data_IF_097808971308
#
_entry.id   IF_097808971308
#
_cell.length_a   1.000
_cell.length_b   1.000
_cell.length_c   1.000
_cell.angle_alpha   90.00
_cell.angle_beta   90.00
_cell.angle_gamma   90.00
#
_symmetry.space_group_name_H-M   'P 1'
#
loop_
_entity.id
_entity.type
_entity.pdbx_description
1 polymer ?
#
# COMPACT_ATOMS: atom_id res chain seq x y z
N UNK A 1 -90.43 3.65 -14.69
CA UNK A 1 -90.79 5.31 -14.50
C UNK A 1 -89.25 5.68 -14.97
N UNK A 2 -88.34 5.28 -16.00
CA UNK A 2 -88.40 6.83 -17.06
C UNK A 2 -88.30 7.89 -16.82
N UNK A 3 -87.07 8.28 -17.31
CA UNK A 3 -86.79 9.54 -18.00
C UNK A 3 -85.01 10.11 -17.68
N UNK A 4 -84.44 10.62 -18.60
CA UNK A 4 -84.04 10.07 -19.93
C UNK A 4 -82.57 10.69 -19.70
N UNK A 5 -81.47 10.45 -20.59
CA UNK A 5 -80.58 11.11 -21.20
C UNK A 5 -80.55 12.09 -21.82
N UNK A 6 -79.92 12.81 -21.83
CA UNK A 6 -79.16 13.12 -23.89
C UNK A 6 -77.91 13.53 -23.57
N UNK A 7 -76.81 12.57 -24.65
CA UNK A 7 -75.43 12.69 -25.20
C UNK A 7 -75.42 14.44 -25.71
N UNK A 8 -74.50 14.74 -25.97
CA UNK A 8 -73.35 15.24 -26.88
C UNK A 8 -72.09 15.18 -26.92
N UNK A 9 -70.73 14.83 -27.47
CA UNK A 9 -70.17 15.55 -28.33
C UNK A 9 -68.90 16.33 -28.02
N UNK A 10 -68.05 16.27 -28.66
CA UNK A 10 -67.22 15.64 -29.66
C UNK A 10 -65.77 15.33 -28.78
N UNK A 11 -64.80 14.02 -29.59
CA UNK A 11 -64.30 13.92 -30.83
C UNK A 11 -63.08 14.43 -30.72
N UNK A 12 -61.75 13.80 -30.65
CA UNK A 12 -60.31 14.60 -31.75
C UNK A 12 -59.28 15.10 -30.56
N UNK A 13 -58.19 13.79 -30.29
CA UNK A 13 -57.32 13.37 -30.92
C UNK A 13 -56.28 14.32 -31.01
N UNK A 14 -55.26 14.89 -30.29
CA UNK A 14 -53.81 15.43 -30.69
C UNK A 14 -52.82 14.42 -29.91
N UNK A 15 -51.93 14.43 -30.69
CA UNK A 15 -51.08 13.59 -30.54
C UNK A 15 -49.69 14.63 -29.82
N UNK A 16 -48.81 14.18 -28.72
CA UNK A 16 -47.75 14.82 -28.83
C UNK A 16 -46.43 14.32 -27.97
N UNK A 17 -45.15 14.01 -28.74
CA UNK A 17 -44.24 13.63 -28.97
C UNK A 17 -43.17 14.05 -27.60
N UNK A 18 -42.98 13.57 -26.53
CA UNK A 18 -42.14 14.43 -25.65
C UNK A 18 -40.45 13.63 -26.11
N UNK A 19 -39.66 13.97 -26.32
CA UNK A 19 -38.15 13.56 -26.51
C UNK A 19 -37.60 14.11 -25.16
N UNK A 20 -37.07 13.97 -24.17
CA UNK A 20 -36.07 14.12 -23.29
C UNK A 20 -34.91 14.12 -23.53
N UNK A 21 -33.98 15.09 -24.23
CA UNK A 21 -32.49 14.89 -24.01
C UNK A 21 -31.88 15.04 -22.70
N UNK A 22 -31.10 13.88 -22.76
CA UNK A 22 -30.14 13.58 -21.70
C UNK A 22 -29.12 12.60 -21.69
N UNK A 23 -28.34 12.52 -23.06
CA UNK A 23 -27.33 11.67 -23.58
C UNK A 23 -25.71 12.25 -23.49
N UNK A 24 -25.63 12.93 -22.00
CA UNK A 24 -24.48 13.66 -21.53
C UNK A 24 -23.83 12.81 -20.31
N UNK A 25 -23.48 11.03 -20.04
CA UNK A 25 -23.28 10.86 -19.37
C UNK A 25 -22.05 9.40 -20.24
N UNK A 26 -21.41 9.85 -20.70
CA UNK A 26 -20.27 8.36 -21.50
C UNK A 26 -18.90 8.78 -21.30
N UNK A 27 -18.27 9.35 -20.59
CA UNK A 27 -16.97 9.72 -20.39
C UNK A 27 -16.94 10.00 -18.83
N UNK A 28 -17.34 9.86 -17.75
CA UNK A 28 -16.56 9.50 -16.48
C UNK A 28 -16.79 7.95 -16.17
N UNK A 29 -15.77 7.16 -17.05
CA UNK A 29 -15.92 5.61 -17.17
C UNK A 29 -14.27 5.17 -16.74
N UNK A 30 -13.29 6.71 -16.90
CA UNK A 30 -11.91 6.28 -16.62
C UNK A 30 -11.57 6.69 -15.18
N UNK A 31 -12.38 6.45 -14.38
CA UNK A 31 -11.57 6.40 -12.77
C UNK A 31 -11.36 5.77 -12.31
N UNK A 32 -9.35 5.40 -13.51
CA UNK A 32 -9.01 3.92 -13.11
C UNK A 32 -8.31 4.94 -11.68
N UNK A 33 -8.34 4.87 -10.10
CA UNK A 33 -7.72 5.17 -9.13
C UNK A 33 -7.27 4.32 -8.88
N UNK A 34 -5.68 4.25 -9.61
CA UNK A 34 -4.64 3.37 -9.10
C UNK A 34 -4.30 3.28 -7.54
N UNK A 35 -5.02 2.95 -6.46
CA UNK A 35 -4.97 2.80 -5.04
C UNK A 35 -3.95 2.24 -4.56
N UNK A 36 -2.62 2.16 -5.28
CA UNK A 36 -1.82 1.35 -4.17
C UNK A 36 -1.55 1.64 -2.82
N UNK A 37 -2.39 1.69 -1.76
CA UNK A 37 -2.41 2.67 -1.27
C UNK A 37 -2.34 1.97 0.48
N UNK A 38 -1.25 1.17 1.21
CA UNK A 38 -1.93 0.33 2.10
C UNK A 38 -2.38 1.08 3.27
N UNK A 39 -3.80 0.28 3.46
CA UNK A 39 -4.94 0.53 4.08
C UNK A 39 -4.48 0.43 5.46
N UNK A 40 -4.25 1.34 6.43
CA UNK A 40 -3.62 1.60 8.03
C UNK A 40 -5.43 1.58 8.33
N UNK A 41 -5.63 0.42 9.27
CA UNK A 41 -6.80 0.04 9.68
C UNK A 41 -7.23 1.43 10.80
N UNK A 42 -8.70 1.42 11.61
CA UNK A 42 -9.00 2.50 12.85
C UNK A 42 -8.17 2.07 13.43
N UNK A 43 -6.67 2.84 14.16
CA UNK A 43 -6.20 2.88 15.34
C UNK A 43 -5.12 2.01 15.46
N UNK A 44 -4.61 1.82 13.87
CA UNK A 44 -3.45 0.95 14.32
C UNK A 44 -2.27 1.97 14.02
N UNK A 45 -0.71 2.01 14.22
CA UNK A 45 0.43 2.54 13.70
C UNK A 45 1.20 2.32 12.65
N UNK A 46 1.93 2.89 12.02
CA UNK A 46 2.59 2.45 10.78
C UNK A 46 4.07 2.39 11.36
N UNK A 47 4.86 1.32 10.71
CA UNK A 47 6.36 0.97 11.47
C UNK A 47 6.44 1.43 9.35
N UNK A 48 7.64 2.04 9.25
CA UNK A 48 8.75 2.52 8.24
C UNK A 48 10.00 2.31 8.30
N UNK A 49 10.73 2.56 7.43
CA UNK A 49 11.99 2.77 6.71
C UNK A 49 12.83 2.84 6.17
N UNK A 50 13.63 2.55 5.88
CA UNK A 50 15.02 3.06 4.74
C UNK A 50 15.93 2.23 4.70
N UNK A 51 16.09 1.06 4.30
CA UNK A 51 17.01 0.31 4.10
C UNK A 51 18.09 0.34 2.78
N UNK A 52 19.47 0.93 3.65
CA UNK A 52 21.04 1.19 2.77
C UNK A 52 21.64 -0.72 2.77
N UNK A 53 22.14 -1.12 1.85
CA UNK A 53 23.04 -1.86 1.52
C UNK A 53 24.27 -1.71 0.99
N UNK A 54 25.62 -1.64 1.50
CA UNK A 54 26.65 -1.78 1.40
C UNK A 54 28.08 -2.47 1.98
N UNK A 55 28.79 -2.36 1.55
CA UNK A 55 29.21 -2.20 0.04
C UNK A 55 28.87 -3.17 -0.67
N UNK A 56 28.24 -2.91 -1.86
CA UNK A 56 28.09 -4.09 -3.42
C UNK A 56 29.44 -4.59 -4.02
N UNK A 57 30.73 -3.85 -4.17
CA UNK A 57 31.82 -4.02 -4.61
C UNK A 57 33.20 -3.78 -3.88
N UNK A 58 34.21 -4.84 -4.10
CA UNK A 58 35.38 -4.59 -3.37
C UNK A 58 35.88 -3.57 -3.29
N UNK A 59 35.70 -2.62 -4.59
CA UNK A 59 36.62 -1.70 -4.91
C UNK A 59 35.79 -0.23 -5.67
N UNK A 60 36.52 0.44 -5.06
CA UNK A 60 35.86 1.66 -6.00
C UNK A 60 36.51 1.98 -7.32
N UNK A 61 35.91 2.90 -8.33
CA UNK A 61 34.24 3.42 -7.60
C UNK A 61 33.49 1.69 -8.66
N UNK A 62 32.33 2.08 -8.08
CA UNK A 62 31.27 0.75 -7.86
C UNK A 62 30.32 0.82 -8.34
N UNK A 63 30.49 0.30 -10.20
CA UNK A 63 29.61 0.39 -11.17
C UNK A 63 28.79 -0.80 -11.15
N UNK A 64 27.62 -0.89 -10.53
CA UNK A 64 27.06 -2.12 -10.42
C UNK A 64 25.60 -1.78 -11.44
N UNK A 65 25.12 -3.01 -12.25
CA UNK A 65 23.95 -2.82 -12.83
C UNK A 65 22.38 -2.73 -12.01
N UNK A 66 21.71 -1.58 -12.28
CA UNK A 66 20.31 -1.86 -11.46
C UNK A 66 20.30 -3.22 -11.26
N UNK A 67 20.01 -3.84 -12.01
CA UNK A 67 19.17 -5.48 -11.25
C UNK A 67 19.96 -5.94 -10.54
N UNK A 68 21.45 -5.86 -10.56
CA UNK A 68 22.63 -6.03 -9.38
C UNK A 68 22.02 -6.09 -7.76
N UNK A 69 21.54 -4.27 -8.20
CA UNK A 69 21.08 -3.53 -6.90
C UNK A 69 19.87 -4.32 -6.44
N UNK A 70 19.07 -4.27 -7.25
CA UNK A 70 17.23 -4.89 -7.23
C UNK A 70 17.81 -6.20 -6.73
N UNK A 71 18.29 -7.05 -7.33
CA UNK A 71 18.56 -8.31 -6.45
C UNK A 71 18.91 -8.76 -4.81
N UNK A 72 19.97 -7.51 -4.89
CA UNK A 72 20.60 -7.43 -3.32
C UNK A 72 19.17 -6.65 -2.21
N UNK A 73 18.83 -6.37 -3.09
CA UNK A 73 17.22 -5.39 -2.08
C UNK A 73 16.51 -6.86 -1.93
N UNK A 74 16.15 -7.58 -2.95
CA UNK A 74 14.93 -8.53 -2.93
C UNK A 74 15.45 -9.46 -2.35
N UNK A 75 16.61 -10.45 -2.31
CA UNK A 75 17.47 -10.89 -1.21
C UNK A 75 16.80 -10.89 0.26
N UNK A 76 16.78 -9.56 0.22
CA UNK A 76 17.07 -10.03 1.71
C UNK A 76 15.50 -9.15 2.61
N UNK A 77 15.30 -9.48 3.38
CA UNK A 77 13.62 -8.91 4.20
C UNK A 77 13.52 -8.56 5.39
N UNK A 78 12.68 -6.98 5.82
CA UNK A 78 12.76 -7.04 7.32
C UNK A 78 11.76 -7.52 8.00
N UNK A 79 12.29 -8.61 8.86
CA UNK A 79 11.13 -9.71 9.72
C UNK A 79 10.53 -8.70 10.96
N UNK A 80 9.73 -8.51 11.37
CA UNK A 80 9.00 -8.02 12.31
C UNK A 80 8.34 -9.15 13.19
N UNK A 81 8.96 -8.65 14.27
CA UNK A 81 8.87 -10.49 15.92
C UNK A 81 8.10 -9.57 16.82
N UNK A 82 7.50 -10.58 17.81
CA UNK A 82 6.41 -10.18 18.60
C UNK A 82 7.60 -9.88 19.67
N UNK A 83 7.06 -9.66 20.75
CA UNK A 83 8.55 -8.90 22.18
C UNK A 83 8.97 -10.12 22.40
N UNK A 84 8.42 -11.16 22.39
CA UNK A 84 9.54 -12.25 22.06
C UNK A 84 10.88 -12.64 21.64
N UNK A 85 11.20 -11.72 20.68
CA UNK A 85 12.06 -11.64 19.25
C UNK A 85 12.00 -12.91 18.52
N UNK A 86 11.05 -13.87 19.02
CA UNK A 86 10.81 -15.00 18.06
C UNK A 86 9.70 -15.56 17.43
N UNK A 87 8.44 -15.08 17.34
CA UNK A 87 7.37 -15.06 16.87
C UNK A 87 7.11 -14.26 15.88
N UNK A 88 7.57 -14.72 14.88
CA UNK A 88 7.12 -13.82 13.46
C UNK A 88 5.63 -13.31 13.06
N UNK A 89 5.36 -11.89 13.29
CA UNK A 89 4.76 -11.02 13.21
C UNK A 89 4.41 -10.97 11.80
N UNK A 90 5.16 -10.30 10.93
CA UNK A 90 5.49 -9.79 9.82
C UNK A 90 6.50 -10.25 9.07
N UNK A 91 6.35 -9.88 7.80
CA UNK A 91 7.85 -10.75 7.01
C UNK A 91 7.90 -9.28 5.81
N UNK A 92 8.67 -8.59 5.21
CA UNK A 92 8.49 -7.21 4.43
C UNK A 92 9.70 -7.55 3.72
N UNK A 93 9.18 -6.78 2.31
CA UNK A 93 10.10 -7.35 1.20
C UNK A 93 10.58 -5.43 1.45
N UNK A 94 11.97 -5.54 0.90
CA UNK A 94 12.71 -4.17 1.27
C UNK A 94 12.59 -3.47 -0.44
N UNK A 95 11.90 -2.18 -0.70
CA UNK A 95 12.51 -1.46 -2.32
C UNK A 95 13.34 -0.55 -1.88
N UNK A 96 14.51 -0.44 -2.83
CA UNK A 96 15.48 0.14 -2.91
C UNK A 96 15.59 1.38 -2.74
N UNK A 97 14.13 2.21 -3.14
CA UNK A 97 14.03 3.75 -2.59
C UNK A 97 12.79 3.66 -1.99
N UNK A 98 11.92 2.97 -2.17
CA UNK A 98 11.01 3.48 -0.70
C UNK A 98 11.00 2.80 0.53
N UNK A 99 11.74 1.55 0.91
CA UNK A 99 12.63 1.13 1.73
C UNK A 99 11.21 -0.19 2.31
N UNK A 100 10.61 0.11 3.31
CA UNK A 100 9.81 -0.65 3.52
C UNK A 100 8.75 0.05 4.71
N UNK A 101 7.19 -0.10 4.43
CA UNK A 101 6.51 0.66 5.06
C UNK A 101 5.25 -1.02 5.88
N UNK A 102 4.83 -0.74 6.64
CA UNK A 102 3.85 -1.21 7.42
C UNK A 102 2.51 -0.76 8.57
N UNK A 103 1.29 -1.42 8.26
CA UNK A 103 0.72 -0.72 9.68
C UNK A 103 0.67 -1.89 10.55
N UNK A 104 0.51 -1.53 11.76
CA UNK A 104 0.63 -2.68 13.15
C UNK A 104 -0.45 -2.13 13.77
N UNK A 105 -0.90 -3.30 14.18
CA UNK A 105 -1.62 -2.71 15.78
C UNK A 105 -0.91 -2.44 17.12
N UNK A 106 -1.29 -1.24 17.76
CA UNK A 106 -0.56 -1.05 19.38
C UNK A 106 -0.24 -1.51 20.08
N UNK A 107 1.14 -1.95 19.95
CA UNK A 107 1.75 -2.73 20.56
C UNK A 107 3.63 -2.51 20.88
N UNK A 108 4.20 -3.64 21.41
CA UNK A 108 5.71 -3.62 21.27
C UNK A 108 6.35 -4.57 20.73
N UNK A 109 7.44 -4.17 19.61
CA UNK A 109 7.73 -5.46 18.59
C UNK A 109 9.13 -5.36 18.44
N UNK A 110 9.76 -6.73 18.16
CA UNK A 110 11.44 -6.81 17.20
C UNK A 110 11.49 -6.85 16.10
N UNK A 111 11.96 -5.35 15.39
CA UNK A 111 12.21 -5.03 14.08
C UNK A 111 14.03 -5.86 13.87
N UNK A 112 14.23 -6.83 13.03
CA UNK A 112 15.05 -7.60 12.85
C UNK A 112 15.23 -7.28 11.26
N UNK A 113 16.61 -8.16 10.74
CA UNK A 113 16.75 -8.55 9.09
C UNK A 113 16.88 -10.17 9.02
N UNK A 114 16.06 -10.92 7.64
CA UNK A 114 16.35 -11.67 6.95
C UNK A 114 18.52 -11.90 6.40
N UNK A 115 19.10 -12.44 7.68
CA UNK A 115 20.64 -12.13 7.12
C UNK A 115 20.87 -13.16 6.39
N UNK A 116 21.64 -12.55 5.34
CA UNK A 116 22.05 -13.65 4.04
C UNK A 116 23.76 -13.88 4.37
N UNK A 117 24.23 -15.07 3.71
CA UNK A 117 25.92 -15.00 4.56
C UNK A 117 26.05 -14.42 6.26
N UNK A 118 26.88 -13.41 5.35
CA UNK A 118 27.53 -12.68 6.47
C UNK A 118 27.08 -11.04 7.10
N UNK A 119 26.02 -10.76 6.30
CA UNK A 119 25.26 -9.83 6.68
C UNK A 119 25.09 -9.58 7.85
N UNK A 120 25.28 -7.68 8.33
CA UNK A 120 25.64 -7.67 9.63
C UNK A 120 24.84 -6.10 9.47
N UNK A 121 24.11 -5.74 10.53
CA UNK A 121 23.67 -4.14 11.00
C UNK A 121 23.39 -3.87 12.48
N UNK A 122 23.97 -2.95 12.84
CA UNK A 122 24.26 -2.09 14.11
C UNK A 122 22.74 -1.83 14.40
N UNK A 123 21.88 -1.47 13.37
CA UNK A 123 20.46 -0.76 13.83
C UNK A 123 19.55 -1.95 14.20
N UNK A 124 20.04 -3.42 13.67
CA UNK A 124 18.90 -4.25 14.59
C UNK A 124 19.92 -5.85 14.92
N UNK A 125 18.85 -6.33 15.53
CA UNK A 125 17.31 -6.16 16.00
C UNK A 125 17.03 -4.95 17.34
N UNK A 126 15.99 -4.30 17.00
CA UNK A 126 15.89 -3.28 18.04
C UNK A 126 14.50 -3.07 18.11
N UNK A 127 14.39 -3.19 19.42
CA UNK A 127 12.62 -3.04 20.03
C UNK A 127 12.03 -1.58 19.50
N UNK A 128 11.42 -1.87 19.43
CA UNK A 128 9.92 -0.64 18.69
C UNK A 128 8.39 -0.52 19.70
N UNK A 129 7.90 0.56 19.91
CA UNK A 129 6.86 0.91 20.26
C UNK A 129 6.08 1.32 19.07
N UNK A 130 4.78 0.88 18.90
CA UNK A 130 3.68 1.25 17.79
C UNK A 130 2.78 1.49 18.72
N UNK A 131 2.02 3.38 18.32
CA UNK A 131 1.04 3.33 18.77
C UNK A 131 -0.09 3.83 18.23
N UNK A 132 -1.38 4.07 18.30
CA UNK A 132 -2.38 3.55 17.27
C UNK A 132 -2.28 5.61 16.58
N UNK A 133 -2.13 5.82 15.44
CA UNK A 133 -1.87 6.97 14.37
C UNK A 133 -0.67 7.25 14.79
N UNK A 134 0.12 6.29 15.42
CA UNK A 134 1.93 7.02 15.21
C UNK A 134 2.28 6.37 13.88
N UNK A 135 3.54 7.38 13.15
CA UNK A 135 4.55 6.76 12.42
C UNK A 135 5.80 6.39 13.24
N UNK A 136 6.42 5.11 13.16
CA UNK A 136 7.41 4.54 13.51
C UNK A 136 8.80 4.48 12.60
N UNK A 137 9.98 4.93 12.16
CA UNK A 137 11.02 5.29 11.69
C UNK A 137 11.94 4.00 12.05
N UNK A 138 12.31 2.93 11.58
CA UNK A 138 13.45 2.74 11.57
C UNK A 138 14.04 2.41 10.30
N UNK A 139 15.58 3.14 10.38
CA UNK A 139 16.29 3.23 9.23
C UNK A 139 17.61 2.23 9.78
N UNK A 140 17.70 1.38 8.38
CA UNK A 140 18.89 0.12 8.59
C UNK A 140 19.37 0.19 7.25
N UNK A 141 20.96 0.20 8.01
CA UNK A 141 22.25 0.01 6.99
C UNK A 141 22.63 -1.48 7.32
N UNK A 142 22.77 -2.28 5.79
CA UNK A 142 23.25 -3.77 6.31
C UNK A 142 24.78 -3.53 5.65
N UNK A 143 25.76 -4.22 6.56
CA UNK A 143 27.03 -3.85 5.84
C UNK A 143 26.71 -6.18 5.24
N UNK A 144 27.00 -5.65 4.02
CA UNK A 144 27.37 -7.16 3.47
C UNK A 144 28.69 -7.70 3.42
N UNK A 145 29.90 -7.08 4.10
CA UNK A 145 31.05 -7.34 4.69
C UNK A 145 32.16 -7.82 3.52
N UNK A 146 31.61 -7.65 2.63
CA UNK A 146 32.70 -6.68 0.88
C UNK A 146 33.87 -6.02 1.50
N UNK A 147 34.87 -5.90 0.67
CA UNK A 147 36.22 -5.41 1.54
C UNK A 147 37.63 -5.64 0.92
#
# INVERSE_FOLDING_TARGET
MTSPAPSSSLRNRFIGIGIIAASLLFFTWYGMNLTCGCTVGPGEGVLEGQVTIGPLCPVEPCSVPQETVEAAYAARKVTIYAPDGTTVVRTLSIDPEEGYLTALPPGRYVVDIARTGIDRSDDVPRDVTVRAGETVRVDIAIDTGIR
#
